data_IF_160422933033
#
_entry.id   IF_160422933033
#
_cell.length_a   1.000
_cell.length_b   1.000
_cell.length_c   1.000
_cell.angle_alpha   90.00
_cell.angle_beta   90.00
_cell.angle_gamma   90.00
#
_symmetry.space_group_name_H-M   'P 1'
#
loop_
_entity.id
_entity.type
_entity.pdbx_description
1 polymer ?
#
# COMPACT_ATOMS: atom_id res chain seq x y z
N UNK A 1 21.29 -9.85 -27.51
CA UNK A 1 19.77 -9.50 -27.22
C UNK A 1 20.03 -8.61 -25.84
N UNK A 2 19.47 -7.64 -26.06
CA UNK A 2 19.63 -6.90 -24.78
C UNK A 2 18.52 -7.43 -23.63
N UNK A 3 19.35 -8.29 -22.69
CA UNK A 3 18.92 -8.59 -21.46
C UNK A 3 17.32 -7.88 -21.12
N UNK A 4 16.41 -8.94 -20.33
CA UNK A 4 15.16 -8.04 -20.15
C UNK A 4 15.40 -7.23 -18.61
N UNK A 5 14.75 -6.37 -18.80
CA UNK A 5 14.98 -5.09 -17.52
C UNK A 5 14.51 -6.30 -16.25
N UNK A 6 14.59 -5.60 -15.11
CA UNK A 6 13.92 -5.71 -13.80
C UNK A 6 13.04 -4.94 -13.78
N UNK A 7 12.05 -5.42 -12.88
CA UNK A 7 10.99 -3.96 -12.69
C UNK A 7 10.21 -4.48 -11.35
N UNK A 8 10.48 -3.12 -10.83
CA UNK A 8 10.09 -2.70 -9.35
C UNK A 8 8.92 -1.69 -9.29
N UNK A 9 7.42 -2.32 -8.81
CA UNK A 9 6.60 -1.57 -8.29
C UNK A 9 6.69 -1.01 -6.97
N UNK A 10 6.70 -0.08 -6.32
CA UNK A 10 6.58 0.72 -5.49
C UNK A 10 5.34 1.25 -5.25
N UNK A 11 4.22 0.91 -4.35
CA UNK A 11 3.08 0.95 -3.76
C UNK A 11 2.59 2.15 -2.87
N UNK A 12 2.30 2.65 -2.63
CA UNK A 12 1.37 3.47 -1.31
C UNK A 12 0.49 2.68 -1.38
N UNK A 13 -0.60 2.93 0.14
CA UNK A 13 -1.88 3.00 -0.26
C UNK A 13 -2.32 3.89 0.61
N UNK A 14 -3.85 4.68 -0.49
CA UNK A 14 -4.26 5.48 -0.15
C UNK A 14 -3.96 6.96 -0.40
N UNK A 15 -2.86 6.81 -0.84
CA UNK A 15 -2.33 8.38 -1.68
C UNK A 15 -2.69 8.49 -2.83
N UNK A 16 -3.66 9.61 -2.85
CA UNK A 16 -3.96 10.27 -3.98
C UNK A 16 -2.85 11.27 -4.69
N UNK A 17 -3.34 11.81 -6.05
CA UNK A 17 -2.65 12.90 -6.47
C UNK A 17 -2.99 14.17 -6.08
N UNK A 18 -1.67 15.10 -5.99
CA UNK A 18 -2.24 16.93 -5.35
C UNK A 18 -3.31 16.92 -6.27
N UNK A 19 -3.81 17.46 -5.01
CA UNK A 19 -5.30 18.40 -5.85
C UNK A 19 -4.35 19.84 -6.40
N UNK A 20 -5.79 20.22 -7.45
CA UNK A 20 -5.54 21.48 -7.81
C UNK A 20 -5.56 22.76 -7.23
N UNK A 21 -6.17 22.51 -6.08
CA UNK A 21 -6.05 23.39 -5.17
C UNK A 21 -5.25 23.57 -3.76
N UNK A 22 -3.92 22.97 -4.55
CA UNK A 22 -2.57 22.75 -3.40
C UNK A 22 -2.24 24.32 -3.39
N UNK A 23 -1.26 24.59 -2.11
CA UNK A 23 -0.71 26.40 -1.81
C UNK A 23 0.33 25.84 -2.73
N UNK A 24 1.06 26.61 -2.76
CA UNK A 24 2.84 26.80 -3.13
C UNK A 24 3.21 26.23 -2.34
N UNK A 25 3.07 26.73 -0.57
CA UNK A 25 3.91 26.22 0.35
C UNK A 25 3.61 24.28 0.42
N UNK A 26 2.76 23.87 0.60
CA UNK A 26 2.40 22.44 0.26
C UNK A 26 3.47 21.75 -0.90
N UNK A 27 3.02 22.50 -2.38
CA UNK A 27 4.44 22.22 -3.15
C UNK A 27 5.85 22.11 -3.16
N UNK A 28 5.93 22.88 -2.45
CA UNK A 28 7.49 23.18 -2.06
C UNK A 28 7.71 21.69 -0.40
N UNK A 29 6.42 21.68 -0.07
CA UNK A 29 6.70 21.03 1.24
C UNK A 29 7.00 19.27 0.23
N UNK A 30 5.94 19.20 -0.49
CA UNK A 30 6.10 18.05 -1.36
C UNK A 30 7.52 17.75 -1.76
N UNK A 31 8.18 18.86 -2.42
CA UNK A 31 9.89 18.58 -2.72
C UNK A 31 10.48 17.72 -1.92
N UNK A 32 10.17 18.05 -0.29
CA UNK A 32 11.11 17.79 0.59
C UNK A 32 10.80 15.94 0.93
N UNK A 33 10.12 15.78 0.41
CA UNK A 33 9.59 14.12 0.42
C UNK A 33 10.46 13.45 -0.50
N UNK A 34 11.49 13.15 -0.38
CA UNK A 34 12.86 12.65 -1.25
C UNK A 34 13.04 11.51 -2.36
N UNK A 35 12.02 10.37 -1.79
CA UNK A 35 11.59 9.28 -2.24
C UNK A 35 10.75 9.37 -3.34
N UNK A 36 9.77 10.49 -3.11
CA UNK A 36 8.48 11.22 -4.29
C UNK A 36 9.03 11.93 -5.18
N UNK A 37 9.66 12.41 -4.95
CA UNK A 37 10.16 14.26 -5.08
C UNK A 37 11.10 13.46 -6.44
N UNK A 38 11.65 12.34 -6.01
CA UNK A 38 12.66 11.51 -7.19
C UNK A 38 11.70 11.25 -8.51
N UNK A 39 10.76 10.25 -8.31
CA UNK A 39 9.95 9.89 -9.15
C UNK A 39 9.86 10.66 -10.56
N UNK A 40 9.31 12.39 -9.91
CA UNK A 40 8.66 13.64 -10.36
C UNK A 40 9.91 13.73 -11.27
N UNK A 41 11.03 14.03 -10.53
CA UNK A 41 12.22 14.52 -11.55
C UNK A 41 12.66 13.62 -12.20
N UNK A 42 12.91 12.44 -12.54
CA UNK A 42 13.23 11.32 -13.10
C UNK A 42 12.41 10.31 -13.82
N UNK A 43 10.56 10.36 -13.80
CA UNK A 43 9.62 9.79 -14.02
C UNK A 43 9.09 10.30 -15.13
N UNK A 44 8.29 9.84 -15.58
CA UNK A 44 6.81 10.59 -16.33
C UNK A 44 5.50 10.03 -15.60
N UNK A 45 5.03 11.14 -15.43
CA UNK A 45 3.39 11.01 -14.50
C UNK A 45 2.59 10.31 -15.64
N UNK A 46 1.69 9.89 -15.28
CA UNK A 46 0.48 9.58 -16.08
C UNK A 46 -0.74 10.26 -15.49
N UNK A 47 -1.35 11.27 -15.49
CA UNK A 47 -1.82 12.10 -14.72
C UNK A 47 -3.47 12.25 -15.33
N UNK A 48 -3.69 10.97 -15.71
CA UNK A 48 -5.06 10.51 -16.28
C UNK A 48 -4.97 9.05 -16.13
N UNK A 49 -4.70 8.60 -14.70
CA UNK A 49 -4.49 6.93 -14.74
C UNK A 49 -5.69 6.57 -13.75
N UNK A 50 -6.11 6.21 -14.09
CA UNK A 50 -8.18 6.17 -13.37
C UNK A 50 -8.03 4.72 -12.31
N UNK A 51 -8.42 5.22 -10.96
CA UNK A 51 -8.61 3.36 -10.37
C UNK A 51 -9.98 2.94 -10.74
N UNK A 52 -10.16 1.44 -10.57
CA UNK A 52 -11.65 0.86 -11.34
C UNK A 52 -11.60 0.98 -9.77
N UNK A 53 -11.92 1.43 -8.57
CA UNK A 53 -12.95 1.33 -7.67
C UNK A 53 -11.70 2.26 -6.13
N UNK A 54 -12.59 2.61 -5.55
CA UNK A 54 -11.86 3.78 -4.75
C UNK A 54 -11.64 2.87 -3.18
N UNK A 55 -12.21 1.70 -3.60
CA UNK A 55 -11.71 0.62 -2.28
C UNK A 55 -10.36 -0.16 -2.41
N UNK A 56 -9.85 -0.01 -1.65
CA UNK A 56 -8.89 -1.43 -1.30
C UNK A 56 -9.15 -2.88 -1.83
N UNK A 57 -9.79 -3.09 -1.25
CA UNK A 57 -9.93 -4.76 -2.00
C UNK A 57 -10.63 -4.96 -3.35
N UNK A 58 -11.46 -4.07 -4.19
CA UNK A 58 -11.99 -4.06 -4.94
C UNK A 58 -10.52 -3.62 -6.11
N UNK A 59 -10.21 -2.54 -5.38
CA UNK A 59 -8.80 -1.85 -6.38
C UNK A 59 -7.56 -2.84 -6.84
N UNK A 60 -7.12 -3.33 -5.86
CA UNK A 60 -5.85 -4.03 -5.58
C UNK A 60 -6.14 -5.14 -6.74
N UNK A 61 -7.34 -6.27 -6.31
CA UNK A 61 -7.61 -6.84 -7.74
C UNK A 61 -7.23 -6.41 -8.73
N UNK A 62 -8.20 -5.32 -9.37
CA UNK A 62 -7.86 -4.35 -10.81
C UNK A 62 -7.18 -4.39 -11.11
N UNK A 63 -6.12 -3.65 -10.18
CA UNK A 63 -4.42 -3.31 -10.41
C UNK A 63 -3.71 -4.74 -11.26
N UNK A 64 -3.87 -5.42 -9.96
CA UNK A 64 -3.06 -7.31 -10.63
C UNK A 64 -3.94 -7.89 -11.43
N UNK A 65 -4.88 -8.22 -11.71
CA UNK A 65 -5.74 -8.78 -12.97
C UNK A 65 -5.59 -7.97 -14.23
N UNK A 66 -5.27 -6.52 -14.06
CA UNK A 66 -5.60 -6.02 -15.06
C UNK A 66 -7.38 -5.79 -16.15
N UNK A 67 -8.53 -6.23 -15.06
CA UNK A 67 -9.59 -6.70 -14.93
C UNK A 67 -10.57 -5.66 -14.26
N UNK A 68 -11.59 -5.18 -14.45
CA UNK A 68 -13.02 -4.33 -13.74
C UNK A 68 -13.26 -5.21 -12.77
N UNK A 69 -13.74 -4.52 -11.51
CA UNK A 69 -14.33 -5.87 -10.48
C UNK A 69 -15.89 -6.40 -10.73
N UNK A 70 -16.45 -6.09 -11.83
CA UNK A 70 -17.49 -6.87 -12.52
C UNK A 70 -17.16 -8.33 -13.15
N UNK A 71 -15.65 -8.30 -13.48
CA UNK A 71 -14.78 -9.72 -14.19
C UNK A 71 -14.36 -10.26 -13.39
N UNK A 72 -13.54 -9.27 -11.86
CA UNK A 72 -13.18 -10.28 -11.19
C UNK A 72 -13.90 -10.48 -10.05
N UNK A 73 -15.01 -10.18 -10.09
CA UNK A 73 -16.01 -10.25 -8.85
C UNK A 73 -15.75 -9.60 -7.30
N UNK A 74 -14.49 -9.40 -7.32
CA UNK A 74 -14.36 -8.62 -5.84
C UNK A 74 -14.90 -7.08 -6.20
N UNK A 75 -16.05 -6.89 -5.43
CA UNK A 75 -17.11 -5.92 -5.36
C UNK A 75 -16.60 -5.07 -4.21
N UNK A 76 -16.49 -5.73 -2.91
CA UNK A 76 -16.79 -4.58 -1.74
C UNK A 76 -15.19 -4.88 -1.01
N UNK A 77 -14.77 -3.67 0.03
CA UNK A 77 -13.99 -3.71 0.99
C UNK A 77 -14.63 -4.53 2.17
N UNK A 78 -13.99 -4.95 2.81
CA UNK A 78 -14.14 -5.16 4.95
C UNK A 78 -13.68 -4.03 5.58
N UNK A 79 -13.74 -3.82 6.49
CA UNK A 79 -13.16 -2.57 7.62
C UNK A 79 -14.47 -2.86 8.46
N UNK A 80 -15.10 -1.47 9.14
CA UNK A 80 -15.80 -1.39 10.26
C UNK A 80 -17.28 -2.03 10.13
N UNK A 81 -17.68 -1.66 9.10
CA UNK A 81 -19.44 -2.21 8.57
C UNK A 81 -19.38 -3.11 8.15
N UNK A 82 -18.04 -4.17 7.65
CA UNK A 82 -18.38 -5.87 7.41
C UNK A 82 -17.07 -6.14 7.51
N UNK A 83 -17.00 -7.50 8.33
CA UNK A 83 -15.86 -7.85 8.79
C UNK A 83 -15.07 -8.99 7.43
N UNK A 84 -14.07 -9.11 7.71
CA UNK A 84 -13.48 -9.84 6.48
C UNK A 84 -13.67 -11.10 5.83
N UNK A 85 -14.57 -12.20 7.16
CA UNK A 85 -15.32 -13.18 7.27
C UNK A 85 -16.58 -12.68 6.86
N UNK A 86 -17.17 -12.13 6.75
CA UNK A 86 -18.53 -11.58 6.33
C UNK A 86 -18.63 -12.35 5.14
N UNK A 87 -20.06 -13.29 4.62
CA UNK A 87 -20.44 -13.96 3.76
C UNK A 87 -20.76 -12.94 2.74
N UNK A 88 -20.87 -11.77 2.29
CA UNK A 88 -21.07 -11.28 1.66
C UNK A 88 -19.77 -10.48 1.00
N UNK A 89 -18.49 -10.93 1.90
CA UNK A 89 -17.01 -10.54 1.22
C UNK A 89 -16.83 -11.61 0.17
N UNK A 90 -16.45 -11.23 -1.08
CA UNK A 90 -15.34 -12.15 -2.15
C UNK A 90 -14.53 -11.34 -1.75
N UNK A 91 -13.43 -12.53 -2.15
CA UNK A 91 -12.06 -12.60 -2.31
C UNK A 91 -11.41 -13.15 -3.44
N UNK A 92 -10.49 -12.51 -4.05
CA UNK A 92 -9.63 -13.57 -5.50
C UNK A 92 -9.56 -14.65 -4.93
N UNK A 93 -9.48 -15.48 -5.69
CA UNK A 93 -9.46 -16.67 -4.80
C UNK A 93 -8.54 -17.62 -6.21
N UNK A 94 -7.35 -18.11 -5.70
CA UNK A 94 -6.23 -18.73 -6.76
C UNK A 94 -6.59 -19.57 -8.14
N UNK A 95 -6.08 -19.19 -9.59
CA UNK A 95 -6.51 -19.53 -10.61
C UNK A 95 -7.70 -19.05 -11.04
N UNK A 96 -8.70 -18.40 -10.51
CA UNK A 96 -9.65 -17.19 -11.27
C UNK A 96 -9.71 -16.79 -12.09
N UNK A 97 -8.45 -15.96 -11.78
CA UNK A 97 -7.95 -14.65 -12.93
C UNK A 97 -6.59 -14.31 -12.44
N UNK A 98 -5.56 -14.86 -14.20
CA UNK A 98 -4.42 -15.06 -13.64
C UNK A 98 -3.77 -13.17 -12.86
N UNK A 99 -2.69 -13.44 -12.23
CA UNK A 99 -2.27 -11.99 -11.94
C UNK A 99 -1.38 -11.45 -12.60
N UNK A 100 -0.67 -10.24 -12.29
CA UNK A 100 0.99 -9.95 -12.65
C UNK A 100 2.09 -10.96 -12.20
N UNK A 101 1.76 -11.40 -11.30
CA UNK A 101 2.97 -12.32 -10.66
C UNK A 101 2.80 -13.47 -11.75
N UNK A 102 1.74 -14.07 -11.82
CA UNK A 102 1.60 -14.99 -12.96
C UNK A 102 1.91 -14.52 -14.45
N UNK A 103 1.43 -14.12 -14.81
CA UNK A 103 2.13 -13.50 -16.28
C UNK A 103 3.67 -13.07 -16.12
N UNK A 104 4.47 -12.26 -15.25
CA UNK A 104 5.89 -12.34 -15.45
C UNK A 104 6.89 -13.55 -15.30
N UNK A 105 5.86 -14.55 -14.10
CA UNK A 105 6.47 -15.61 -13.76
C UNK A 105 6.53 -16.91 -14.99
N UNK A 106 5.31 -16.68 -15.89
CA UNK A 106 5.62 -17.69 -16.91
C UNK A 106 6.30 -16.82 -17.90
N UNK A 107 6.53 -15.76 -17.77
CA UNK A 107 7.66 -14.71 -18.66
C UNK A 107 9.15 -15.44 -18.05
N UNK A 108 9.32 -16.25 -16.97
CA UNK A 108 10.43 -16.37 -16.41
C UNK A 108 11.38 -15.45 -16.06
N UNK A 109 10.33 -14.48 -15.19
CA UNK A 109 10.81 -13.27 -14.19
C UNK A 109 10.80 -14.26 -12.84
N UNK A 110 11.88 -14.28 -12.02
CA UNK A 110 11.17 -14.07 -10.36
C UNK A 110 10.28 -13.46 -9.75
N UNK A 111 9.37 -13.67 -9.40
CA UNK A 111 8.57 -12.96 -8.61
C UNK A 111 8.05 -12.47 -7.23
N UNK A 112 8.50 -11.61 -6.80
CA UNK A 112 8.56 -11.19 -5.42
C UNK A 112 7.26 -9.86 -4.89
N UNK A 113 7.09 -10.27 -3.61
CA UNK A 113 5.87 -9.38 -3.14
C UNK A 113 6.36 -9.29 -1.86
N UNK A 114 6.54 -8.18 -1.04
CA UNK A 114 6.27 -7.88 0.39
C UNK A 114 5.56 -6.59 0.65
N UNK A 115 4.52 -6.53 1.49
CA UNK A 115 3.93 -5.52 2.30
C UNK A 115 2.31 -6.14 2.60
N UNK A 116 1.66 -4.67 2.14
CA UNK A 116 0.38 -4.98 1.98
C UNK A 116 -0.59 -5.78 0.82
N UNK A 117 -1.13 -6.84 1.35
CA UNK A 117 -1.65 -7.78 -0.38
C UNK A 117 -2.70 -7.27 -0.62
N UNK A 118 -3.97 -7.45 0.49
CA UNK A 118 -5.02 -7.35 1.10
C UNK A 118 -6.39 -7.60 -0.68
N UNK A 119 -5.90 -8.73 -1.09
CA UNK A 119 -6.58 -9.73 -2.43
C UNK A 119 -7.15 -10.69 -2.34
N UNK A 120 -6.84 -11.21 -1.29
CA UNK A 120 -6.97 -12.53 -0.76
C UNK A 120 -6.70 -12.81 0.83
N UNK A 121 -7.17 -13.75 1.35
CA UNK A 121 -6.84 -14.18 2.86
C UNK A 121 -5.51 -15.48 2.44
N UNK A 122 -4.62 -14.84 3.15
CA UNK A 122 -3.27 -15.34 2.72
C UNK A 122 -2.96 -15.55 4.06
N UNK A 123 -3.44 -14.87 5.30
CA UNK A 123 -2.90 -15.21 6.35
C UNK A 123 -2.57 -16.41 6.98
N UNK A 124 -1.64 -16.50 7.72
CA UNK A 124 -1.15 -17.38 8.44
C UNK A 124 -1.98 -17.28 10.08
N UNK A 125 -2.38 -18.65 10.81
CA UNK A 125 -3.02 -18.74 11.75
C UNK A 125 -2.34 -19.45 13.00
N UNK A 126 -2.20 -18.34 14.34
CA UNK A 126 -1.99 -19.34 15.55
C UNK A 126 -2.92 -20.49 16.10
N UNK A 127 -2.49 -20.79 16.64
CA UNK A 127 -3.01 -22.14 17.59
C UNK A 127 -4.69 -21.09 18.57
N UNK A 128 -4.67 -20.24 18.72
CA UNK A 128 -5.49 -19.35 19.12
C UNK A 128 -6.84 -19.46 17.54
N UNK A 129 -6.54 -19.18 16.77
CA UNK A 129 -6.94 -18.70 15.41
C UNK A 129 -6.60 -16.99 15.36
N UNK A 130 -5.79 -16.33 15.46
CA UNK A 130 -5.75 -14.99 15.17
C UNK A 130 -4.36 -14.95 14.20
N UNK A 131 -4.82 -14.39 13.20
CA UNK A 131 -3.40 -13.91 12.03
C UNK A 131 -2.25 -14.13 13.08
N UNK A 132 -1.36 -14.86 12.68
CA UNK A 132 0.28 -15.27 13.21
C UNK A 132 0.97 -13.98 12.97
N UNK A 133 1.29 -13.11 14.01
CA UNK A 133 1.94 -12.13 14.25
C UNK A 133 3.68 -12.07 13.87
N UNK A 134 4.27 -11.05 13.19
CA UNK A 134 6.19 -11.62 12.40
C UNK A 134 6.41 -10.32 13.03
N UNK A 135 5.73 -9.30 13.92
CA UNK A 135 6.48 -7.89 14.93
C UNK A 135 5.94 -8.12 16.08
N UNK A 136 6.51 -7.39 16.45
CA UNK A 136 5.32 -6.73 17.96
C UNK A 136 5.21 -4.81 17.88
N UNK A 137 4.71 -4.35 18.23
CA UNK A 137 3.99 -2.86 18.34
C UNK A 137 4.97 -1.78 18.29
N UNK A 138 6.27 -2.75 19.20
CA UNK A 138 7.59 -1.64 19.29
C UNK A 138 8.70 -2.00 17.93
N UNK A 139 7.94 -2.77 16.57
CA UNK A 139 8.94 -3.37 15.60
C UNK A 139 9.96 -4.10 15.73
N UNK A 140 9.99 -4.72 16.59
CA UNK A 140 11.08 -6.21 16.80
C UNK A 140 10.43 -7.65 15.96
N UNK A 141 11.34 -7.78 15.36
CA UNK A 141 11.01 -8.85 14.32
C UNK A 141 11.00 -9.98 15.14
N UNK A 142 9.75 -10.79 14.73
CA UNK A 142 9.67 -12.49 15.79
C UNK A 142 10.50 -13.62 14.43
N UNK A 143 11.28 -14.04 14.14
CA UNK A 143 11.97 -14.62 12.94
C UNK A 143 11.88 -15.62 12.56
N UNK A 144 11.16 -16.38 13.58
CA UNK A 144 10.80 -18.18 13.64
C UNK A 144 9.64 -17.84 12.85
N UNK A 145 8.14 -16.73 13.00
CA UNK A 145 7.20 -16.87 12.05
C UNK A 145 7.16 -16.11 11.08
N UNK A 146 8.56 -15.29 10.36
CA UNK A 146 8.57 -15.09 9.43
C UNK A 146 9.41 -15.97 8.58
N UNK A 147 10.03 -16.69 9.44
CA UNK A 147 10.60 -18.44 8.47
C UNK A 147 9.45 -19.01 8.07
N UNK A 148 8.12 -18.55 8.94
CA UNK A 148 6.69 -19.52 8.86
C UNK A 148 6.17 -19.12 7.49
N UNK A 149 5.93 -17.84 7.69
CA UNK A 149 5.91 -16.94 6.21
C UNK A 149 6.77 -17.47 4.77
N UNK A 150 7.62 -17.22 5.44
CA UNK A 150 8.41 -17.38 3.82
C UNK A 150 8.54 -18.91 3.52
N UNK A 151 8.23 -19.64 4.09
CA UNK A 151 8.14 -21.35 4.28
C UNK A 151 6.84 -21.82 3.56
N UNK A 152 5.86 -20.86 4.29
CA UNK A 152 4.42 -21.87 3.15
C UNK A 152 4.41 -20.60 2.20
N UNK A 153 4.99 -19.80 1.88
CA UNK A 153 4.87 -18.93 0.37
C UNK A 153 3.30 -18.89 0.03
N UNK A 154 2.34 -18.28 0.70
CA UNK A 154 0.99 -18.15 1.01
C UNK A 154 0.80 -17.45 -0.52
N UNK A 155 1.42 -16.65 -1.04
CA UNK A 155 0.95 -15.80 -2.78
C UNK A 155 1.47 -16.57 -3.81
N UNK A 156 2.22 -17.83 -3.65
CA UNK A 156 2.28 -18.46 -4.66
C UNK A 156 1.55 -18.76 -5.60
N UNK A 157 0.46 -19.16 -5.21
CA UNK A 157 -1.00 -19.30 -6.18
C UNK A 157 -1.26 -18.19 -7.13
N UNK A 158 -1.03 -17.06 -6.38
CA UNK A 158 -1.27 -15.50 -7.18
C UNK A 158 0.13 -15.57 -8.21
N UNK A 159 1.17 -16.04 -8.08
CA UNK A 159 2.36 -15.96 -9.18
C UNK A 159 3.13 -15.24 -8.15
N UNK A 160 3.40 -14.89 -7.01
CA UNK A 160 4.18 -13.96 -6.08
C UNK A 160 4.88 -15.15 -4.41
N UNK A 161 6.25 -14.34 -4.20
CA UNK A 161 7.08 -15.06 -3.87
C UNK A 161 7.15 -14.41 -2.77
N UNK A 162 7.64 -14.60 -1.49
CA UNK A 162 8.43 -14.30 -0.32
C UNK A 162 7.81 -13.05 0.71
N UNK A 163 6.58 -13.10 0.28
CA UNK A 163 5.49 -12.55 1.08
C UNK A 163 5.24 -12.65 2.49
N UNK A 164 5.84 -11.75 3.67
CA UNK A 164 5.38 -12.05 5.08
C UNK A 164 4.42 -10.76 5.69
N UNK A 165 3.50 -11.75 6.15
CA UNK A 165 2.01 -11.65 7.10
C UNK A 165 2.31 -10.91 7.98
N UNK A 166 1.32 -10.76 9.34
CA UNK A 166 -0.31 -10.86 8.87
C UNK A 166 -0.38 -9.74 8.06
N UNK A 167 -1.53 -9.88 7.02
CA UNK A 167 -1.80 -8.33 6.18
C UNK A 167 -1.64 -7.44 6.87
N UNK A 168 -1.18 -5.98 7.02
CA UNK A 168 -1.44 -5.08 7.41
C UNK A 168 -2.36 -4.40 7.40
N UNK A 169 -3.58 -4.67 8.06
CA UNK A 169 -4.52 -4.22 8.73
C UNK A 169 -5.64 -3.80 9.55
N UNK A 170 -6.33 -3.50 10.14
CA UNK A 170 -6.98 -3.15 11.14
C UNK A 170 -6.27 -2.46 12.38
N UNK A 171 -7.11 -2.16 13.23
CA UNK A 171 -6.80 -1.51 14.24
C UNK A 171 -5.67 -1.73 15.20
N UNK A 172 -4.82 -2.34 15.27
CA UNK A 172 -3.63 -3.03 16.10
C UNK A 172 -2.67 -2.30 15.61
N UNK A 173 -2.04 -1.73 16.87
CA UNK A 173 -0.67 -0.30 16.09
C UNK A 173 0.85 -1.81 15.35
N UNK A 174 1.03 -2.50 15.68
CA UNK A 174 1.75 -3.86 15.29
C UNK A 174 1.66 -3.34 13.82
N UNK A 175 0.57 -3.54 13.18
CA UNK A 175 -0.02 -3.88 12.01
C UNK A 175 -0.02 -2.87 11.42
N UNK A 176 -0.12 -1.34 11.59
CA UNK A 176 -0.02 0.17 11.41
C UNK A 176 1.12 0.25 10.31
N UNK A 177 0.98 1.01 9.50
CA UNK A 177 2.14 1.48 8.45
C UNK A 177 3.41 2.35 9.05
N UNK A 178 2.78 3.12 10.19
CA UNK A 178 3.98 3.67 11.21
C UNK A 178 4.80 2.42 11.54
N UNK A 179 4.86 1.02 11.33
CA UNK A 179 5.83 0.42 12.47
C UNK A 179 5.92 -1.28 10.89
N UNK A 180 4.82 -1.05 10.41
CA UNK A 180 4.80 -2.13 8.94
C UNK A 180 5.94 -1.35 7.98
N UNK A 181 5.84 -0.31 7.55
CA UNK A 181 6.52 -0.20 6.44
C UNK A 181 8.19 0.47 6.48
N UNK A 182 8.58 0.66 7.95
CA UNK A 182 10.37 0.37 7.92
C UNK A 182 10.37 -0.85 7.96
N UNK A 183 9.83 -1.97 8.19
CA UNK A 183 9.95 -3.19 8.28
C UNK A 183 10.07 -3.84 6.98
N UNK A 184 8.91 -3.95 6.19
CA UNK A 184 9.21 -3.86 5.05
C UNK A 184 10.23 -3.32 3.68
N UNK A 185 10.65 -2.11 4.64
CA UNK A 185 11.81 -1.28 3.68
C UNK A 185 12.93 -2.59 3.78
N UNK A 186 13.10 -2.82 5.49
CA UNK A 186 14.37 -3.60 5.44
C UNK A 186 14.37 -4.80 4.82
N UNK A 187 13.50 -5.52 5.01
CA UNK A 187 13.21 -7.09 4.19
C UNK A 187 13.35 -7.09 2.68
N UNK A 188 13.01 -5.83 1.86
CA UNK A 188 13.15 -5.30 0.61
C UNK A 188 14.56 -5.00 0.54
N UNK A 189 15.19 -3.98 0.83
CA UNK A 189 16.43 -4.02 0.82
C UNK A 189 17.52 -5.30 1.05
N UNK A 190 17.61 -6.08 1.90
CA UNK A 190 18.55 -6.78 2.29
C UNK A 190 17.89 -8.13 1.53
N UNK A 191 16.73 -8.30 0.55
CA UNK A 191 16.83 -9.07 -0.41
C UNK A 191 17.39 -8.73 -1.42
N UNK A 192 17.69 -7.14 -1.86
CA UNK A 192 17.72 -6.34 -3.16
C UNK A 192 19.50 -6.96 -2.85
N UNK A 193 20.31 -6.56 -1.86
CA UNK A 193 21.21 -6.93 -1.40
C UNK A 193 21.51 -8.23 -1.54
N UNK A 194 20.88 -8.98 -0.84
CA UNK A 194 21.23 -10.47 -1.62
C UNK A 194 21.42 -10.79 -3.26
N UNK A 195 20.55 -10.29 -3.81
CA UNK A 195 19.80 -10.86 -5.04
C UNK A 195 21.15 -9.58 -5.72
N UNK A 196 21.78 -8.44 -5.78
CA UNK A 196 22.53 -8.13 -6.53
C UNK A 196 24.41 -8.85 -5.95
N UNK A 197 24.15 -9.09 -5.05
CA UNK A 197 25.42 -9.66 -4.84
C UNK A 197 25.77 -11.20 -5.11
N UNK A 198 24.25 -12.12 -5.21
CA UNK A 198 24.61 -13.42 -5.90
C UNK A 198 24.67 -13.15 -7.53
N UNK A 199 24.32 -11.79 -8.15
CA UNK A 199 24.20 -11.67 -9.14
C UNK A 199 25.31 -11.36 -9.85
N UNK A 200 26.09 -10.69 -8.74
CA UNK A 200 28.21 -10.05 -9.22
C UNK A 200 28.49 -11.19 -8.89
N UNK A 201 28.28 -12.70 -8.37
CA UNK A 201 29.14 -13.48 -7.83
C UNK A 201 28.84 -14.39 -9.16
N UNK A 202 27.92 -14.55 -10.20
CA UNK A 202 27.44 -15.43 -11.45
C UNK A 202 26.61 -16.34 -11.17
N UNK A 203 25.79 -16.11 -9.51
CA UNK A 203 24.76 -17.31 -9.52
C UNK A 203 23.51 -17.35 -10.98
N UNK A 204 23.37 -18.49 -11.79
CA UNK A 204 22.57 -18.46 -12.61
C UNK A 204 20.94 -18.19 -12.32
N UNK A 205 20.09 -18.48 -11.14
CA UNK A 205 19.39 -18.09 -10.60
C UNK A 205 19.10 -16.48 -10.27
N UNK A 206 20.16 -16.05 -9.74
CA UNK A 206 20.17 -14.60 -9.59
C UNK A 206 20.77 -13.85 -10.89
N UNK A 207 20.42 -14.34 -12.19
CA UNK A 207 21.03 -13.61 -12.94
C UNK A 207 19.17 -13.56 -13.74
N UNK A 208 18.57 -14.34 -13.64
CA UNK A 208 16.87 -14.20 -13.58
C UNK A 208 16.45 -12.87 -14.10
N UNK A 209 15.20 -11.99 -14.73
CA UNK A 209 15.10 -10.64 -14.31
C UNK A 209 14.41 -10.67 -13.39
N UNK A 210 13.93 -9.77 -12.20
CA UNK A 210 13.02 -9.57 -11.20
C UNK A 210 11.90 -8.83 -11.36
N UNK A 211 10.33 -9.56 -11.12
CA UNK A 211 9.32 -8.40 -10.96
C UNK A 211 9.47 -8.01 -9.22
N UNK A 212 9.36 -7.14 -8.67
CA UNK A 212 9.71 -7.38 -6.90
C UNK A 212 8.28 -5.97 -7.11
N UNK A 213 7.77 -6.17 -5.85
CA UNK A 213 6.21 -5.55 -5.37
C UNK A 213 6.69 -5.11 -4.30
N UNK A 214 6.88 -4.48 -4.00
CA UNK A 214 7.06 -3.56 -2.77
C UNK A 214 5.71 -2.40 -1.93
N UNK A 215 4.90 -2.78 -1.32
CA UNK A 215 3.43 -2.83 -1.24
C UNK A 215 3.19 -1.70 0.69
N UNK A 216 3.38 -0.39 0.50
CA UNK A 216 3.29 0.30 1.44
C UNK A 216 2.32 0.23 2.64
N UNK A 217 1.75 0.42 3.15
CA UNK A 217 0.81 0.47 3.96
C UNK A 217 0.09 2.22 4.14
N UNK A 218 0.88 3.03 4.23
CA UNK A 218 0.95 4.72 4.92
C UNK A 218 0.57 5.29 3.36
N UNK A 219 -0.11 6.42 3.09
CA UNK A 219 -0.89 7.08 4.17
C UNK A 219 -2.07 6.63 4.96
N UNK A 220 -2.75 5.44 4.02
CA UNK A 220 -3.95 4.12 4.59
C UNK A 220 -4.55 4.12 6.64
N UNK A 221 -3.20 4.68 7.04
CA UNK A 221 -3.33 4.75 8.59
C UNK A 221 -4.19 5.80 9.42
N UNK A 222 -4.15 6.81 7.87
CA UNK A 222 -5.21 7.82 8.60
C UNK A 222 -6.87 7.37 8.95
N UNK A 223 -7.20 5.72 8.23
CA UNK A 223 -8.77 5.69 8.91
C UNK A 223 -8.46 5.06 10.54
N UNK A 224 -7.26 5.00 10.90
CA UNK A 224 -7.33 5.35 12.25
C UNK A 224 -7.60 6.54 13.17
N UNK A 225 -7.79 7.64 12.45
CA UNK A 225 -7.98 8.88 13.22
C UNK A 225 -9.06 9.04 14.24
N UNK A 226 -9.94 8.43 14.12
CA UNK A 226 -10.58 8.16 15.54
C UNK A 226 -10.51 7.80 16.30
N UNK A 227 -9.81 6.57 16.60
CA UNK A 227 -8.67 5.70 17.14
C UNK A 227 -7.76 7.16 17.80
N UNK A 228 -7.44 7.47 17.38
CA UNK A 228 -6.18 8.42 17.60
C UNK A 228 -6.47 9.34 18.36
N UNK A 229 -7.63 9.63 17.71
CA UNK A 229 -8.50 11.45 18.88
C UNK A 229 -9.03 10.64 20.16
N UNK A 230 -9.18 9.32 19.88
CA UNK A 230 -9.93 8.83 21.68
C UNK A 230 -8.75 8.48 22.51
N UNK A 231 -7.45 7.84 21.82
CA UNK A 231 -6.61 7.45 23.01
C UNK A 231 -5.50 7.90 22.60
N UNK A 232 -5.03 8.93 21.86
CA UNK A 232 -3.61 9.61 22.05
C UNK A 232 -2.94 9.65 20.25
N UNK A 233 -2.38 10.25 20.04
CA UNK A 233 -1.84 10.55 18.63
C UNK A 233 -0.42 9.19 18.97
N UNK A 234 -0.19 8.54 17.79
CA UNK A 234 1.16 8.06 17.51
C UNK A 234 2.32 9.26 18.49
N UNK A 235 3.67 8.97 18.58
CA UNK A 235 4.69 9.91 18.98
C UNK A 235 5.06 9.99 18.08
N UNK A 236 4.94 9.16 16.58
CA UNK A 236 5.94 8.93 15.45
C UNK A 236 5.80 10.24 15.00
N UNK A 237 4.20 10.50 15.10
CA UNK A 237 3.60 11.70 13.98
C UNK A 237 3.70 12.99 14.90
N UNK A 238 4.52 12.99 15.69
CA UNK A 238 4.48 14.84 16.58
C UNK A 238 5.27 15.68 16.45
N UNK A 239 6.46 15.21 15.69
CA UNK A 239 7.64 15.61 15.25
C UNK A 239 7.64 16.18 13.28
N UNK A 240 6.49 15.58 12.83
CA UNK A 240 6.22 15.73 11.42
C UNK A 240 6.13 17.61 11.38
N UNK A 241 6.22 17.96 10.34
CA UNK A 241 5.61 19.53 10.17
C UNK A 241 5.14 19.36 8.76
N UNK A 242 3.71 19.84 8.78
CA UNK A 242 3.45 20.24 7.48
C UNK A 242 2.89 21.16 7.10
N UNK A 243 2.69 22.04 6.54
CA UNK A 243 2.05 23.21 6.02
C UNK A 243 0.29 22.91 6.22
N UNK A 244 -0.50 23.95 6.30
CA UNK A 244 -1.95 23.58 6.47
C UNK A 244 -2.41 23.26 5.21
N UNK A 245 -3.02 22.23 5.50
CA UNK A 245 -3.67 21.71 4.13
C UNK A 245 -5.18 22.54 4.03
N UNK A 246 -5.49 22.93 2.65
CA UNK A 246 -6.41 23.39 2.65
C UNK A 246 -7.51 22.59 2.89
N UNK A 247 -8.95 23.14 2.64
CA UNK A 247 -10.01 22.24 2.60
C UNK A 247 -10.30 22.22 0.78
N UNK A 248 -10.59 20.81 0.50
CA UNK A 248 -11.57 21.54 -0.96
C UNK A 248 -12.33 22.25 -1.25
N UNK A 249 -12.37 22.80 -2.19
CA UNK A 249 -13.36 24.03 -2.90
C UNK A 249 -14.85 23.19 -2.56
N UNK A 250 -14.81 21.81 -3.13
CA UNK A 250 -16.31 21.39 -3.09
C UNK A 250 -16.75 20.64 -1.66
N UNK A 251 -16.06 20.54 -0.51
CA UNK A 251 -16.05 20.20 0.57
C UNK A 251 -17.98 20.47 1.20
N UNK A 252 -17.93 21.70 1.11
CA UNK A 252 -19.16 21.83 1.24
C UNK A 252 -20.70 21.96 -0.14
N UNK A 253 -20.18 21.55 -1.06
CA UNK A 253 -20.82 21.72 -2.48
C UNK A 253 -21.94 21.39 -2.17
N UNK A 254 -23.25 22.38 -2.77
CA UNK A 254 -24.87 21.68 -2.85
C UNK A 254 -24.83 20.87 -3.86
N UNK A 255 -25.03 19.88 -3.52
CA UNK A 255 -25.60 18.35 -4.74
C UNK A 255 -26.96 18.53 -5.56
N UNK A 256 -27.56 19.65 -5.60
CA UNK A 256 -28.62 19.72 -6.10
C UNK A 256 -28.22 19.35 -7.66
N UNK A 257 -27.49 19.95 -8.15
CA UNK A 257 -27.39 19.58 -9.18
C UNK A 257 -26.44 18.97 -9.56
N UNK A 258 -26.51 17.74 -8.90
CA UNK A 258 -25.50 16.37 -8.85
C UNK A 258 -25.90 15.23 -9.79
N UNK A 259 -25.95 14.19 -9.99
CA UNK A 259 -26.30 12.92 -9.73
C UNK A 259 -27.29 12.58 -8.82
N UNK A 260 -28.25 11.64 -9.15
CA UNK A 260 -29.23 11.67 -7.95
C UNK A 260 -28.16 10.72 -6.88
N UNK A 261 -28.12 9.55 -7.34
CA UNK A 261 -27.01 8.40 -7.28
C UNK A 261 -26.13 9.67 -5.97
N UNK A 262 -25.45 10.21 -6.45
CA UNK A 262 -24.83 11.13 -5.25
C UNK A 262 -25.31 11.37 -4.22
N UNK A 263 -26.58 12.21 -4.24
CA UNK A 263 -26.98 12.59 -3.08
C UNK A 263 -27.27 11.55 -2.10
N UNK A 264 -28.05 10.47 -2.75
CA UNK A 264 -28.56 9.23 -2.42
C UNK A 264 -27.36 8.12 -1.37
N UNK A 265 -26.17 8.29 -1.86
CA UNK A 265 -24.99 7.57 -1.55
C UNK A 265 -24.09 8.77 -0.13
N UNK A 266 -24.69 10.05 0.25
CA UNK A 266 -24.29 10.61 1.29
C UNK A 266 -25.30 10.42 1.86
N UNK A 267 -26.68 10.20 1.64
CA UNK A 267 -27.40 9.57 2.78
C UNK A 267 -27.38 8.73 3.80
N UNK A 268 -27.42 7.66 2.54
CA UNK A 268 -26.80 6.61 2.98
C UNK A 268 -25.50 6.07 3.90
N UNK A 269 -24.59 6.79 3.68
CA UNK A 269 -23.08 6.41 4.23
C UNK A 269 -23.32 6.06 5.59
N UNK A 270 -23.98 6.78 5.98
CA UNK A 270 -23.87 6.89 8.19
C UNK A 270 -24.85 5.41 8.12
N UNK A 271 -25.63 4.94 7.42
CA UNK A 271 -25.90 3.73 7.59
C UNK A 271 -25.95 2.64 7.37
N UNK A 272 -24.77 2.51 5.63
CA UNK A 272 -23.97 1.51 4.94
C UNK A 272 -22.34 1.32 5.97
N UNK A 273 -22.13 1.87 6.36
CA UNK A 273 -20.57 1.58 6.85
C UNK A 273 -20.58 1.75 8.69
N UNK A 274 -21.57 0.97 9.18
CA UNK A 274 -21.63 1.18 10.28
C UNK A 274 -21.58 1.89 11.41
N UNK A 275 -20.24 2.26 12.43
CA UNK A 275 -20.36 3.10 13.13
C UNK A 275 -20.32 4.78 12.69
N UNK A 276 -20.03 4.49 11.62
CA UNK A 276 -19.84 6.13 10.56
C UNK A 276 -20.73 7.09 11.24
N UNK A 277 -21.64 7.01 11.98
CA UNK A 277 -22.77 8.17 12.49
C UNK A 277 -22.00 8.57 13.86
N UNK A 278 -21.57 7.83 14.53
CA UNK A 278 -20.75 7.52 15.81
C UNK A 278 -19.18 8.54 15.70
N UNK A 279 -18.52 8.22 14.43
CA UNK A 279 -17.47 8.96 14.55
C UNK A 279 -17.32 10.09 13.22
N UNK A 280 -18.56 10.54 12.73
CA UNK A 280 -19.04 11.53 11.68
C UNK A 280 -18.33 12.76 12.94
N UNK A 281 -18.86 13.12 13.74
CA UNK A 281 -18.69 14.36 14.58
C UNK A 281 -16.89 15.09 15.24
N UNK A 282 -16.10 13.26 14.96
CA UNK A 282 -14.75 13.44 15.10
C UNK A 282 -13.98 13.57 14.17
N UNK A 283 -14.26 13.38 13.11
CA UNK A 283 -13.98 14.16 11.61
C UNK A 283 -14.44 15.38 11.56
N UNK A 284 -15.80 16.29 11.67
CA UNK A 284 -15.79 17.27 11.58
C UNK A 284 -15.15 18.52 12.26
N UNK A 285 -15.19 17.85 13.62
CA UNK A 285 -14.60 19.01 14.89
C UNK A 285 -13.17 19.06 14.52
N UNK A 286 -12.67 18.02 13.69
CA UNK A 286 -10.97 18.01 14.02
C UNK A 286 -10.34 18.23 11.93
N UNK A 287 -11.26 18.31 10.98
CA UNK A 287 -11.11 17.95 9.87
C UNK A 287 -9.68 19.20 9.32
N UNK A 288 -9.50 20.07 10.26
CA UNK A 288 -8.06 20.33 9.64
C UNK A 288 -6.72 19.11 10.42
N UNK A 289 -6.75 19.11 11.42
CA UNK A 289 -6.15 17.94 12.23
C UNK A 289 -6.12 16.87 10.75
N UNK A 290 -7.29 16.16 10.92
CA UNK A 290 -7.09 15.28 9.39
C UNK A 290 -6.56 15.03 8.21
N UNK A 291 -6.73 16.26 7.84
CA UNK A 291 -6.19 16.57 6.89
C UNK A 291 -4.14 16.41 6.80
N UNK A 292 -4.02 17.44 8.07
CA UNK A 292 -2.56 17.39 8.25
C UNK A 292 -2.11 16.40 8.30
N UNK A 293 -2.83 15.67 9.25
CA UNK A 293 -2.21 13.66 9.55
C UNK A 293 -1.83 13.24 7.88
N UNK A 294 -3.23 13.22 7.90
CA UNK A 294 -2.60 12.41 6.06
C UNK A 294 -1.38 12.73 5.18
N UNK A 295 -1.06 14.30 5.78
CA UNK A 295 0.04 14.75 4.86
C UNK A 295 1.59 13.90 6.06
N UNK A 296 1.02 13.97 6.81
CA UNK A 296 2.28 13.28 7.81
C UNK A 296 2.67 11.98 7.79
N UNK A 297 1.62 10.98 7.51
CA UNK A 297 1.68 10.07 7.20
C UNK A 297 2.63 9.70 5.80
N UNK A 298 2.13 10.62 4.72
CA UNK A 298 3.23 10.93 3.19
C UNK A 298 4.33 10.82 3.67
N UNK A 299 4.93 11.93 4.61
CA UNK A 299 6.44 11.95 5.32
C UNK A 299 6.70 10.90 5.98
N UNK A 300 5.85 10.15 6.31
CA UNK A 300 6.32 9.29 7.33
C UNK A 300 6.65 7.83 6.24
N UNK A 301 6.06 7.58 5.39
CA UNK A 301 6.44 6.48 4.12
C UNK A 301 7.52 6.90 3.60
N UNK A 302 7.44 8.28 2.78
CA UNK A 302 8.41 8.64 2.41
C UNK A 302 10.03 8.53 2.99
N UNK A 303 10.18 7.76 3.32
CA UNK A 303 11.73 7.22 4.10
C UNK A 303 11.56 5.56 3.73
N UNK A 304 11.11 5.06 3.89
CA UNK A 304 10.84 3.84 3.40
C UNK A 304 10.79 3.57 2.52
N UNK A 305 10.31 4.90 1.27
CA UNK A 305 10.18 4.27 0.31
C UNK A 305 11.03 4.69 -0.71
N UNK A 306 12.09 5.75 -0.10
CA UNK A 306 13.32 6.59 -0.91
C UNK A 306 14.61 5.20 -0.05
N UNK A 307 14.48 4.76 0.97
CA UNK A 307 15.64 3.08 0.92
C UNK A 307 14.76 2.51 -0.32
N UNK A 308 14.21 2.11 -0.32
CA UNK A 308 13.93 0.95 -1.47
C UNK A 308 14.58 1.27 -2.77
N UNK A 309 13.83 3.04 -3.32
CA UNK A 309 14.35 3.26 -4.04
C UNK A 309 16.00 3.32 -4.48
N UNK A 310 16.59 3.87 -3.23
CA UNK A 310 18.23 4.15 -3.39
C UNK A 310 18.70 2.43 -3.65
N UNK A 311 18.35 2.18 -2.98
CA UNK A 311 19.12 0.45 -2.97
C UNK A 311 18.49 -0.43 -4.42
N UNK A 312 17.42 -0.22 -4.80
CA UNK A 312 17.57 -0.32 -6.39
C UNK A 312 18.17 0.31 -7.58
N UNK A 313 18.11 1.76 -7.41
CA UNK A 313 19.10 2.23 -8.19
C UNK A 313 20.64 2.26 -8.02
N UNK A 314 21.04 2.11 -6.76
CA UNK A 314 21.93 1.60 -6.91
C UNK A 314 22.88 0.20 -7.24
N UNK A 315 22.34 -0.88 -7.32
CA UNK A 315 22.19 -2.17 -7.22
C UNK A 315 22.20 -2.21 -8.83
N UNK A 316 21.39 -1.32 -9.34
CA UNK A 316 21.08 -1.49 -10.88
C UNK A 316 21.89 -1.09 -11.66
N UNK A 317 22.76 0.17 -10.91
CA UNK A 317 23.86 1.39 -11.57
C UNK A 317 25.40 0.48 -11.19
N UNK A 318 25.32 -0.37 -10.11
CA UNK A 318 26.95 -1.42 -10.15
C UNK A 318 26.46 -2.43 -10.91
N UNK A 319 25.42 -2.73 -11.56
CA UNK A 319 25.53 -4.01 -12.43
C UNK A 319 25.37 -4.04 -13.33
N UNK A 320 25.13 -2.42 -14.14
CA UNK A 320 25.03 -2.11 -15.58
C UNK A 320 23.53 -2.69 -15.99
N UNK A 321 22.31 -3.01 -15.35
CA UNK A 321 21.51 -3.67 -15.78
C UNK A 321 20.30 -2.78 -15.67
N UNK A 322 19.71 -2.86 -16.95
CA UNK A 322 18.30 -1.68 -17.26
C UNK A 322 17.10 -2.28 -16.18
N UNK A 323 16.57 -1.29 -15.01
CA UNK A 323 15.77 -1.22 -14.28
C UNK A 323 14.12 -0.44 -14.30
N UNK A 324 13.49 -0.74 -14.86
CA UNK A 324 11.99 -0.08 -14.61
C UNK A 324 11.32 0.14 -13.18
N UNK A 325 11.51 1.32 -12.85
CA UNK A 325 10.59 1.54 -11.36
C UNK A 325 9.33 2.36 -11.52
N UNK A 326 8.34 1.63 -11.14
CA UNK A 326 7.26 1.98 -11.11
C UNK A 326 6.37 2.93 -9.62
N UNK A 327 5.97 3.53 -9.57
CA UNK A 327 5.23 4.11 -8.21
C UNK A 327 4.35 4.22 -8.61
N UNK A 328 3.02 3.63 -7.82
CA UNK A 328 1.53 3.89 -7.63
C UNK A 328 0.67 3.75 -6.33
N UNK A 329 0.08 3.90 -6.10
CA UNK A 329 -1.25 3.96 -5.26
C UNK A 329 -2.44 3.22 -5.45
#
# INVERSE_FOLDING_TARGET
MNARPDIVVIMTDEERAAPVYETEELREWRRTLLGTAWFDDHGVSFDRHYTGSLACVPSRPTLFTGQYPDVHGVTQTDGLGKMADDSRMRWLRPGEVPTLGNWFRAAGYDTVYDGKWHISHADLHDSSGEPLATNTAEGEVLDDNVARYLDADPLNPFGFSGWVGPEPHGGLFANSGLVRDPLIADRVVRWLDDRYARRAAGDAEALRPFLLVVSFVNPHDIVLFPLWMNRGMPEALDGIRVPSVPMAPSAFEDLRHKPAAQVAYREAYPSCYGPAAAVAPIYSKNHQLYRDLYHRLHMAVDGPLERVRAAVTAGATAQGHDTVLVRTS
#
